data_IF_455775260955
#
_entry.id   IF_455775260955
#
_cell.length_a   1.000
_cell.length_b   1.000
_cell.length_c   1.000
_cell.angle_alpha   90.00
_cell.angle_beta   90.00
_cell.angle_gamma   90.00
#
_symmetry.space_group_name_H-M   'P 1'
#
loop_
_entity.id
_entity.type
_entity.pdbx_description
1 polymer ?
#
# COMPACT_ATOMS: atom_id res chain seq x y z
N UNK A 1 1.34 -5.02 -22.07
CA UNK A 1 1.24 -4.01 -21.13
C UNK A 1 -0.05 -5.20 -20.55
N UNK A 2 0.33 -6.07 -18.87
CA UNK A 2 -0.43 -6.67 -18.27
C UNK A 2 -1.76 -6.34 -17.75
N UNK A 3 -1.69 -4.95 -17.30
CA UNK A 3 -2.52 -3.98 -16.87
C UNK A 3 -3.15 -3.01 -17.90
N UNK A 4 -3.49 -3.19 -18.92
CA UNK A 4 -4.11 -2.56 -20.20
C UNK A 4 -5.53 -2.31 -19.90
N UNK A 5 -6.37 -1.19 -19.91
CA UNK A 5 -7.39 -0.85 -19.69
C UNK A 5 -8.15 -0.81 -18.21
N UNK A 6 -7.01 -1.33 -17.51
CA UNK A 6 -7.23 -1.54 -15.98
C UNK A 6 -7.10 -0.37 -15.26
N UNK A 7 -7.69 -0.15 -14.15
CA UNK A 7 -7.90 1.32 -13.45
C UNK A 7 -7.61 0.92 -12.12
N UNK A 8 -6.62 1.38 -11.36
CA UNK A 8 -6.00 1.11 -10.10
C UNK A 8 -6.07 2.36 -9.51
N UNK A 9 -6.22 2.11 -8.22
CA UNK A 9 -6.07 3.34 -6.98
C UNK A 9 -5.24 2.66 -5.71
N UNK A 10 -4.21 3.68 -5.58
CA UNK A 10 -2.96 3.54 -4.75
C UNK A 10 -2.58 4.82 -3.79
N UNK A 11 -3.02 4.20 -1.89
CA UNK A 11 -3.16 5.13 -1.25
C UNK A 11 -1.89 5.75 -0.94
N UNK A 12 -1.75 7.01 -0.37
CA UNK A 12 -0.11 7.61 0.13
C UNK A 12 0.84 7.69 -0.89
N UNK A 13 -0.02 8.27 -2.36
CA UNK A 13 1.30 7.53 -3.65
C UNK A 13 1.78 8.79 -3.90
N UNK A 14 2.26 9.90 -3.22
CA UNK A 14 2.54 10.76 -3.92
C UNK A 14 4.45 10.63 -2.92
N UNK A 15 4.83 9.91 -2.62
CA UNK A 15 5.96 9.76 -2.42
C UNK A 15 6.47 7.86 -1.95
N UNK A 16 7.69 7.39 -1.75
CA UNK A 16 8.02 6.30 -1.60
C UNK A 16 7.76 5.24 -2.29
N UNK A 17 7.36 4.05 -1.43
CA UNK A 17 7.03 2.91 -1.89
C UNK A 17 5.22 3.04 -2.70
N UNK A 18 4.86 3.93 -2.32
CA UNK A 18 2.74 3.85 -3.01
C UNK A 18 3.73 4.86 -4.50
N UNK A 19 4.57 5.75 -4.47
CA UNK A 19 4.74 6.46 -5.43
C UNK A 19 5.58 5.35 -6.37
N UNK A 20 6.48 4.92 -5.84
CA UNK A 20 7.33 2.95 -7.18
C UNK A 20 6.01 2.87 -7.64
N UNK A 21 5.09 2.12 -6.83
CA UNK A 21 4.03 1.28 -7.08
C UNK A 21 2.62 1.93 -8.19
N UNK A 22 2.27 3.18 -7.87
CA UNK A 22 1.41 3.58 -8.91
C UNK A 22 2.24 4.12 -10.08
N UNK A 23 3.89 4.05 -10.47
CA UNK A 23 4.54 3.96 -11.76
C UNK A 23 4.63 3.00 -12.52
N UNK A 24 4.62 2.12 -11.53
CA UNK A 24 4.83 0.68 -12.24
C UNK A 24 3.68 0.22 -12.56
N UNK A 25 2.42 0.35 -12.27
CA UNK A 25 1.13 -0.14 -12.57
C UNK A 25 0.77 0.28 -13.75
N UNK A 26 1.37 2.12 -13.89
CA UNK A 26 1.20 2.77 -15.10
C UNK A 26 2.01 2.45 -16.42
N UNK A 27 3.17 1.93 -15.97
CA UNK A 27 3.97 0.99 -17.27
C UNK A 27 4.02 -0.32 -17.46
N UNK A 28 3.06 -0.25 -16.70
CA UNK A 28 2.16 -1.86 -16.84
C UNK A 28 0.85 -1.90 -17.44
N UNK A 29 0.18 -0.54 -17.78
CA UNK A 29 -0.68 -0.43 -18.85
C UNK A 29 -1.96 0.27 -18.20
N UNK A 30 -1.99 0.24 -16.71
CA UNK A 30 -2.81 0.99 -15.35
C UNK A 30 -3.09 2.00 -15.84
N UNK A 31 -4.61 2.69 -15.58
CA UNK A 31 -4.40 4.20 -15.54
C UNK A 31 -4.47 4.20 -13.87
N UNK A 32 -4.37 5.71 -13.10
CA UNK A 32 -3.84 5.42 -12.06
C UNK A 32 -4.66 6.89 -11.39
N UNK A 33 -5.41 5.91 -10.11
CA UNK A 33 -6.02 7.27 -8.94
C UNK A 33 -4.37 7.54 -7.75
N UNK A 34 -3.89 8.58 -7.73
CA UNK A 34 -3.13 9.12 -6.64
C UNK A 34 -3.43 9.50 -5.70
N UNK A 35 -3.99 9.06 -4.59
CA UNK A 35 -4.22 9.31 -3.29
C UNK A 35 -3.17 9.94 -2.61
N UNK A 36 -3.48 10.99 -1.91
CA UNK A 36 -2.50 12.01 -1.47
C UNK A 36 -3.17 12.55 0.01
N UNK A 37 -2.77 12.97 1.20
CA UNK A 37 -3.05 13.30 2.09
C UNK A 37 -2.97 14.97 2.25
N UNK A 38 -1.37 15.33 2.14
CA UNK A 38 -0.47 16.49 2.46
C UNK A 38 0.15 17.45 1.69
N UNK A 39 0.39 16.45 0.86
CA UNK A 39 1.31 17.35 -0.39
C UNK A 39 0.88 16.77 -1.84
N UNK A 40 -0.40 17.85 -2.30
CA UNK A 40 -0.89 17.80 -3.63
C UNK A 40 0.47 17.96 -4.93
N UNK A 41 1.62 18.70 -4.48
CA UNK A 41 2.14 18.82 -5.31
C UNK A 41 2.96 18.15 -5.81
N UNK A 42 3.34 17.14 -4.62
CA UNK A 42 4.25 15.82 -5.11
C UNK A 42 3.46 14.60 -5.73
N UNK A 43 1.90 15.03 -4.77
CA UNK A 43 1.18 13.66 -5.95
C UNK A 43 1.36 14.13 -7.56
N UNK A 44 0.94 15.16 -7.91
CA UNK A 44 0.56 16.20 -9.10
C UNK A 44 1.83 15.68 -9.71
N UNK A 45 3.34 15.75 -9.30
CA UNK A 45 4.40 15.77 -9.96
C UNK A 45 4.19 14.30 -10.50
N UNK A 46 3.29 12.59 -9.35
CA UNK A 46 3.76 11.53 -9.87
C UNK A 46 2.43 11.22 -11.07
N UNK A 47 1.42 12.28 -10.77
CA UNK A 47 0.12 12.03 -11.69
C UNK A 47 0.77 12.36 -13.05
N UNK A 48 2.06 13.59 -13.12
CA UNK A 48 2.65 13.65 -14.65
C UNK A 48 3.35 12.86 -15.56
N UNK A 49 3.93 11.97 -14.16
CA UNK A 49 5.07 10.95 -14.60
C UNK A 49 3.89 10.09 -15.33
N UNK A 50 2.82 9.80 -14.43
CA UNK A 50 2.20 8.37 -14.91
C UNK A 50 1.36 9.18 -16.27
N UNK A 51 1.10 10.27 -16.38
CA UNK A 51 0.25 10.96 -18.04
C UNK A 51 1.41 10.95 -19.15
N UNK A 52 3.05 11.14 -18.61
CA UNK A 52 4.27 11.05 -18.88
C UNK A 52 4.42 9.77 -20.49
N UNK A 53 3.68 8.54 -19.73
CA UNK A 53 3.92 7.05 -19.77
C UNK A 53 2.76 6.71 -20.67
N UNK A 54 2.03 7.70 -21.39
CA UNK A 54 0.64 7.71 -21.57
C UNK A 54 -1.15 7.27 -21.61
N UNK A 55 -0.45 7.21 -19.41
CA UNK A 55 -1.86 6.61 -18.68
C UNK A 55 -2.50 7.69 -18.35
N UNK A 56 -3.48 7.55 -17.94
CA UNK A 56 -4.67 8.57 -17.28
C UNK A 56 -4.19 8.69 -15.99
N UNK A 57 -3.96 9.47 -15.28
CA UNK A 57 -4.06 9.67 -13.87
C UNK A 57 -4.86 10.90 -13.03
N UNK A 58 -5.15 10.97 -11.73
CA UNK A 58 -6.23 11.75 -11.34
C UNK A 58 -5.36 11.56 -9.78
N UNK A 59 -5.32 13.09 -9.55
CA UNK A 59 -4.97 13.17 -7.68
C UNK A 59 -5.89 13.31 -7.23
N UNK A 60 -6.29 13.00 -6.06
CA UNK A 60 -7.45 12.91 -5.20
C UNK A 60 -6.77 12.93 -3.56
N UNK A 61 -7.33 13.92 -2.67
CA UNK A 61 -7.02 13.87 -1.59
C UNK A 61 -8.13 13.61 -0.64
N UNK A 62 -7.34 12.57 0.09
CA UNK A 62 -8.20 11.97 0.75
C UNK A 62 -7.70 11.23 2.11
N UNK A 63 -8.00 11.84 3.31
CA UNK A 63 -7.44 10.12 4.78
C UNK A 63 -8.42 9.52 4.86
N UNK A 64 -7.45 8.43 4.61
CA UNK A 64 -7.91 7.31 4.39
C UNK A 64 -8.77 6.55 6.10
N UNK A 65 -8.22 7.41 7.21
CA UNK A 65 -8.91 7.23 8.28
C UNK A 65 -10.53 8.01 8.27
N UNK A 66 -10.78 8.28 7.97
CA UNK A 66 -12.47 8.72 7.45
C UNK A 66 -12.99 8.00 6.64
N UNK A 67 -13.93 7.17 6.86
CA UNK A 67 -15.07 6.70 5.79
C UNK A 67 -15.32 7.88 5.14
N UNK A 68 -15.87 8.86 5.32
CA UNK A 68 -16.47 9.44 4.03
C UNK A 68 -15.45 9.93 3.27
N UNK A 69 -14.29 10.47 3.66
CA UNK A 69 -13.54 10.69 2.89
C UNK A 69 -12.75 9.67 1.90
N UNK A 70 -12.71 8.49 2.41
CA UNK A 70 -12.24 7.24 1.46
C UNK A 70 -13.96 7.07 0.48
N UNK A 71 -15.24 7.47 0.98
CA UNK A 71 -16.01 6.70 -0.05
C UNK A 71 -16.05 7.96 -1.29
N UNK A 72 -15.86 9.63 -0.86
CA UNK A 72 -15.72 10.75 -2.02
C UNK A 72 -14.54 10.28 -2.81
N UNK A 73 -13.23 10.25 -2.27
CA UNK A 73 -12.01 9.40 -2.83
C UNK A 73 -12.06 8.32 -3.83
N UNK A 74 -13.12 7.51 -3.31
CA UNK A 74 -13.35 6.06 -4.12
C UNK A 74 -14.03 6.89 -5.67
N UNK A 75 -15.54 7.23 -5.45
CA UNK A 75 -16.14 7.88 -6.26
C UNK A 75 -15.36 8.92 -7.05
N UNK A 76 -14.72 10.18 -6.91
CA UNK A 76 -14.32 10.54 -7.26
C UNK A 76 -13.14 9.54 -8.58
N UNK A 77 -12.59 8.77 -8.58
CA UNK A 77 -11.43 7.72 -8.77
C UNK A 77 -12.63 7.34 -9.88
N UNK A 78 -13.82 6.47 -9.79
CA UNK A 78 -14.69 6.31 -10.65
C UNK A 78 -15.34 7.04 -11.57
N UNK A 79 -15.59 8.21 -11.15
CA UNK A 79 -15.96 9.29 -12.21
C UNK A 79 -14.83 9.56 -13.43
N UNK A 80 -13.71 9.88 -13.02
CA UNK A 80 -13.05 10.21 -13.54
C UNK A 80 -12.22 8.97 -14.39
N UNK A 81 -11.54 7.94 -13.89
CA UNK A 81 -11.15 6.65 -14.65
C UNK A 81 -11.93 5.72 -14.82
N UNK A 82 -12.83 5.48 -13.98
CA UNK A 82 -13.70 4.36 -13.80
C UNK A 82 -13.38 3.85 -12.59
N UNK A 83 -14.36 2.21 -12.44
CA UNK A 83 -14.10 2.06 -11.40
C UNK A 83 -12.76 1.04 -10.82
N UNK A 84 -12.08 1.07 -10.14
CA UNK A 84 -10.32 0.78 -9.42
C UNK A 84 -10.45 -0.86 -9.41
N UNK A 85 -10.07 -1.96 -10.26
CA UNK A 85 -9.82 -3.32 -10.43
C UNK A 85 -8.42 -4.00 -9.41
N UNK A 86 -7.86 -2.77 -9.59
CA UNK A 86 -6.93 -3.10 -8.58
C UNK A 86 -6.42 -1.74 -7.66
N UNK A 87 -6.49 -1.90 -6.42
CA UNK A 87 -6.21 -1.18 -5.49
C UNK A 87 -4.66 -1.66 -4.57
N UNK A 88 -4.48 -1.04 -4.29
CA UNK A 88 -2.81 -1.07 -3.22
C UNK A 88 -3.34 0.02 -2.00
N UNK A 89 -3.42 -0.54 -0.95
CA UNK A 89 -3.05 -0.12 0.41
C UNK A 89 -2.12 0.37 0.81
N UNK A 90 -0.90 1.26 0.53
CA UNK A 90 -0.19 1.62 0.95
C UNK A 90 -0.31 2.54 2.21
N UNK A 91 -0.72 3.55 1.71
CA UNK A 91 -0.86 4.98 2.98
C UNK A 91 -0.38 4.19 4.46
N UNK A 92 0.06 4.60 4.76
CA UNK A 92 0.72 4.48 6.44
C UNK A 92 1.69 5.70 7.11
N UNK A 93 1.64 5.53 8.28
CA UNK A 93 2.13 6.26 9.56
C UNK A 93 3.29 5.34 10.40
N UNK A 94 4.44 5.67 10.69
CA UNK A 94 5.29 5.09 11.51
C UNK A 94 6.12 5.90 12.79
N UNK A 95 5.16 6.69 13.54
CA UNK A 95 5.59 7.49 14.46
C UNK A 95 6.46 6.62 15.61
N UNK A 96 8.05 6.86 16.09
CA UNK A 96 8.29 6.04 16.94
C UNK A 96 7.91 6.71 18.31
N UNK A 97 7.77 5.36 19.34
CA UNK A 97 7.32 5.61 20.79
C UNK A 97 7.80 4.57 21.73
N UNK A 98 8.82 4.86 23.13
CA UNK A 98 8.87 3.99 23.46
C UNK A 98 7.19 3.49 24.01
N UNK A 99 7.26 2.01 24.52
CA UNK A 99 6.22 1.06 24.95
C UNK A 99 5.45 2.19 26.36
N UNK A 100 6.38 2.15 27.17
CA UNK A 100 5.77 2.97 28.08
C UNK A 100 5.48 4.15 27.98
N UNK A 101 6.16 5.35 27.05
CA UNK A 101 5.50 6.40 26.82
C UNK A 101 4.29 6.58 25.84
N UNK A 102 3.95 5.39 25.09
CA UNK A 102 3.10 5.47 24.09
C UNK A 102 1.53 5.61 24.66
N UNK A 103 0.93 6.53 24.17
CA UNK A 103 -0.21 7.82 24.64
C UNK A 103 -1.05 6.82 23.67
N UNK A 104 -2.20 6.55 24.09
CA UNK A 104 -3.53 6.17 23.73
C UNK A 104 -4.08 6.56 21.94
N UNK A 105 -3.90 8.30 22.23
CA UNK A 105 -4.28 8.82 20.79
C UNK A 105 -3.26 8.33 19.51
N UNK A 106 -2.12 8.12 20.04
CA UNK A 106 -0.50 7.94 18.80
C UNK A 106 -1.44 6.55 18.56
N UNK A 107 -1.54 5.45 19.68
CA UNK A 107 -1.99 4.15 19.24
C UNK A 107 -3.16 4.46 17.68
N UNK A 108 -3.93 4.73 18.56
CA UNK A 108 -5.81 5.15 17.43
C UNK A 108 -4.85 5.67 16.41
N UNK A 109 -4.25 6.87 16.34
CA UNK A 109 -3.75 7.61 15.35
C UNK A 109 -3.22 5.93 14.37
N UNK A 110 -2.39 5.47 14.53
CA UNK A 110 -1.46 4.67 13.82
C UNK A 110 -2.43 3.25 13.46
N UNK A 111 -3.00 2.77 14.21
CA UNK A 111 -4.02 1.76 13.85
C UNK A 111 -5.36 2.26 13.04
N UNK A 112 -5.79 3.48 13.24
CA UNK A 112 -6.71 4.05 12.39
C UNK A 112 -6.47 4.60 10.78
N UNK A 113 -5.07 4.82 10.96
CA UNK A 113 -4.04 5.07 9.06
C UNK A 113 -3.96 3.82 8.85
N UNK A 114 -3.09 2.67 9.45
CA UNK A 114 -2.25 1.79 9.03
C UNK A 114 -3.48 0.73 8.41
N UNK A 115 -4.59 0.55 9.82
CA UNK A 115 -5.44 -0.80 9.71
C UNK A 115 -6.73 -0.43 9.28
N UNK A 116 -7.60 0.58 9.95
CA UNK A 116 -8.85 0.43 9.79
C UNK A 116 -8.74 1.29 8.56
N UNK A 117 -7.90 2.24 7.86
CA UNK A 117 -7.96 3.03 6.43
C UNK A 117 -7.74 1.41 5.45
N UNK A 118 -6.99 0.81 5.53
CA UNK A 118 -6.84 -0.17 4.49
C UNK A 118 -8.26 -0.87 4.67
N UNK A 119 -9.28 -1.24 5.53
CA UNK A 119 -10.37 -1.69 5.71
C UNK A 119 -11.25 -0.91 4.88
N UNK A 120 -11.27 0.37 4.74
CA UNK A 120 -12.19 1.57 4.71
C UNK A 120 -12.36 1.65 2.87
N UNK A 121 -11.16 1.65 2.35
CA UNK A 121 -10.64 1.91 1.55
C UNK A 121 -10.68 0.09 0.50
N UNK A 122 -10.45 -1.01 1.11
CA UNK A 122 -10.66 -2.37 0.51
C UNK A 122 -12.37 -2.39 0.50
N UNK A 123 -12.59 -1.78 1.53
CA UNK A 123 -14.65 -1.82 1.32
C UNK A 123 -15.12 -1.42 0.20
N UNK A 124 -14.32 0.10 0.27
CA UNK A 124 -15.66 1.05 -0.94
C UNK A 124 -14.95 0.63 -2.32
N UNK A 125 -13.50 0.26 -2.61
CA UNK A 125 -13.71 -0.44 -3.77
C UNK A 125 -14.07 -1.97 -4.09
N UNK A 126 -14.23 -2.77 -2.96
CA UNK A 126 -14.63 -4.18 -3.62
C UNK A 126 -16.54 -3.63 -3.74
N UNK A 127 -17.11 -2.66 -3.05
CA UNK A 127 -18.49 -2.46 -3.12
C UNK A 127 -18.84 -2.10 -5.01
N UNK A 128 -18.05 -1.21 -5.37
CA UNK A 128 -17.99 -0.89 -6.48
C UNK A 128 -17.60 -1.91 -7.76
N UNK A 129 -16.69 -2.65 -7.07
CA UNK A 129 -16.87 -4.17 -8.11
C UNK A 129 -17.81 -5.18 -8.26
N UNK A 130 -18.11 -5.15 -7.09
CA UNK A 130 -19.05 -5.85 -6.77
C UNK A 130 -20.69 -5.70 -7.63
N UNK A 131 -20.64 -4.39 -7.40
CA UNK A 131 -21.85 -4.06 -8.20
C UNK A 131 -21.87 -3.51 -9.46
N UNK A 132 -20.34 -3.87 -10.23
CA UNK A 132 -20.36 -3.85 -11.67
C UNK A 132 -19.65 -4.92 -12.03
N UNK A 133 -20.08 -6.40 -11.21
CA UNK A 133 -19.45 -7.73 -11.48
C UNK A 133 -18.35 -7.62 -11.48
N UNK A 134 -17.61 -6.90 -11.42
CA UNK A 134 -15.87 -6.70 -11.79
C UNK A 134 -15.27 -7.50 -11.24
N UNK A 135 -14.32 -8.39 -11.28
CA UNK A 135 -13.01 -8.68 -10.65
C UNK A 135 -11.89 -8.01 -10.52
N UNK A 136 -11.33 -8.07 -9.31
CA UNK A 136 -10.33 -7.19 -8.63
C UNK A 136 -9.45 -7.98 -8.14
N UNK A 137 -8.15 -6.97 -7.60
CA UNK A 137 -7.18 -7.46 -6.98
C UNK A 137 -6.63 -6.29 -6.09
N UNK A 138 -6.72 -6.66 -4.58
CA UNK A 138 -6.00 -5.94 -3.86
C UNK A 138 -4.75 -6.33 -2.86
N UNK A 139 -3.76 -4.87 -3.05
CA UNK A 139 -2.47 -5.16 -2.03
C UNK A 139 -2.14 -4.30 -1.24
N UNK A 140 -2.03 -5.32 0.05
CA UNK A 140 -2.12 -4.16 1.47
C UNK A 140 -0.57 -4.24 1.39
N UNK A 141 -0.23 -3.21 2.00
CA UNK A 141 1.25 -3.05 2.07
C UNK A 141 1.24 -3.17 4.06
N UNK A 142 1.70 -4.01 4.22
CA UNK A 142 2.23 -4.68 5.54
C UNK A 142 3.52 -4.60 6.01
N UNK A 143 4.41 -5.10 6.44
CA UNK A 143 6.06 -4.87 7.03
C UNK A 143 7.00 -6.15 7.50
N UNK A 144 8.05 -6.18 7.56
CA UNK A 144 8.65 -6.84 8.14
C UNK A 144 8.39 -6.69 9.75
N UNK A 145 7.69 -5.48 10.13
CA UNK A 145 7.62 -5.25 11.73
C UNK A 145 6.93 -6.25 12.02
N UNK A 146 6.06 -7.13 11.32
CA UNK A 146 4.76 -8.01 11.91
C UNK A 146 5.86 -9.10 12.95
N UNK A 147 7.10 -9.20 12.44
CA UNK A 147 8.32 -9.79 14.00
C UNK A 147 8.24 -9.03 15.14
N UNK A 148 7.86 -7.83 15.42
CA UNK A 148 7.95 -7.04 16.61
C UNK A 148 8.82 -6.06 16.35
N UNK A 149 8.73 -4.70 16.35
CA UNK A 149 10.00 -3.31 16.58
C UNK A 149 9.59 -2.85 18.28
N UNK A 150 10.43 -2.81 18.84
CA UNK A 150 10.22 -2.29 20.02
C UNK A 150 9.67 -0.55 20.21
N UNK A 151 10.04 -0.01 19.26
CA UNK A 151 9.96 1.31 19.00
C UNK A 151 8.79 2.09 18.31
N UNK A 152 8.31 0.57 17.51
CA UNK A 152 6.68 0.76 17.04
C UNK A 152 6.01 -0.18 17.32
N UNK A 153 5.66 -0.19 18.86
CA UNK A 153 4.38 -1.30 19.52
C UNK A 153 3.36 -1.58 18.49
N UNK A 154 2.62 0.04 18.40
CA UNK A 154 1.52 0.50 17.42
C UNK A 154 1.17 -0.04 15.94
N UNK A 155 2.57 0.34 15.65
CA UNK A 155 3.05 0.00 14.29
C UNK A 155 3.05 -1.21 13.79
N UNK A 156 3.53 -2.52 14.62
CA UNK A 156 3.65 -3.83 14.58
C UNK A 156 2.49 -4.42 14.71
N UNK A 157 1.56 -4.16 15.76
CA UNK A 157 0.36 -4.49 15.85
C UNK A 157 -0.85 -3.92 14.69
N UNK A 158 -0.41 -2.91 14.17
CA UNK A 158 -1.10 -2.65 13.00
C UNK A 158 -0.94 -3.12 11.77
N UNK A 159 0.50 -3.57 11.26
CA UNK A 159 0.46 -4.30 10.16
C UNK A 159 0.58 -5.67 10.34
N UNK A 160 0.84 -6.32 11.55
CA UNK A 160 0.41 -7.76 12.10
C UNK A 160 -1.17 -7.68 11.75
N UNK A 161 -2.45 -7.19 11.86
CA UNK A 161 -3.69 -7.05 11.62
C UNK A 161 -3.83 -6.70 10.47
N UNK A 162 -3.02 -5.93 9.61
CA UNK A 162 -3.24 -5.77 8.09
C UNK A 162 -3.05 -7.60 7.73
N UNK A 163 -2.40 -8.56 7.98
CA UNK A 163 -1.91 -9.62 7.70
C UNK A 163 -3.31 -10.63 7.90
N UNK A 164 -4.04 -10.60 9.21
CA UNK A 164 -5.37 -10.93 9.66
C UNK A 164 -6.54 -10.39 8.54
N UNK A 165 -6.60 -9.40 7.91
CA UNK A 165 -7.45 -8.32 7.83
C UNK A 165 -7.64 -8.59 6.19
N UNK A 166 -6.41 -9.31 5.20
CA UNK A 166 -5.76 -9.55 3.90
C UNK A 166 -6.79 -11.14 4.36
N UNK A 167 -6.29 -11.81 4.95
CA UNK A 167 -6.79 -13.40 4.38
C UNK A 167 -8.30 -13.45 5.18
N UNK A 168 -8.58 -12.51 5.91
CA UNK A 168 -10.50 -12.59 6.22
C UNK A 168 -11.06 -11.89 4.63
N UNK A 169 -10.21 -11.01 4.51
CA UNK A 169 -10.85 -9.94 2.80
C UNK A 169 -10.84 -11.21 1.56
N UNK A 170 -9.69 -11.87 1.78
CA UNK A 170 -9.86 -12.91 0.72
C UNK A 170 -10.79 -14.11 0.60
N UNK A 171 -10.71 -14.37 2.00
CA UNK A 171 -12.01 -15.36 1.76
C UNK A 171 -13.36 -14.74 1.78
N UNK A 172 -13.49 -13.66 2.22
CA UNK A 172 -14.96 -12.73 1.91
C UNK A 172 -15.23 -12.41 0.53
N UNK A 173 -14.36 -12.03 -0.07
CA UNK A 173 -14.31 -11.39 -1.43
C UNK A 173 -14.00 -12.61 -2.73
N UNK A 174 -13.38 -13.81 -2.45
CA UNK A 174 -13.60 -14.54 -3.21
C UNK A 174 -14.23 -14.84 -4.21
N UNK A 175 -15.80 -15.16 -3.95
CA UNK A 175 -17.14 -15.27 -4.79
C UNK A 175 -16.98 -14.35 -5.57
N UNK A 176 -16.52 -12.87 -5.12
CA UNK A 176 -16.68 -12.08 -6.06
C UNK A 176 -15.40 -11.94 -7.16
N UNK A 177 -14.40 -12.87 -7.23
CA UNK A 177 -13.63 -12.88 -8.16
C UNK A 177 -12.72 -12.32 -8.03
N UNK A 178 -12.53 -11.28 -6.31
CA UNK A 178 -11.81 -10.78 -6.01
C UNK A 178 -10.46 -10.97 -5.18
N UNK A 179 -9.11 -10.97 -5.84
CA UNK A 179 -7.92 -11.51 -4.80
C UNK A 179 -7.58 -10.32 -3.89
N UNK A 180 -7.20 -11.05 -2.27
CA UNK A 180 -6.22 -9.67 -1.40
C UNK A 180 -5.33 -10.30 -1.09
N UNK A 181 -3.95 -9.53 -1.25
CA UNK A 181 -2.63 -10.33 -0.59
C UNK A 181 -1.59 -9.16 -0.19
N UNK A 182 -1.13 -9.61 0.57
CA UNK A 182 0.04 -8.58 1.31
C UNK A 182 1.01 -8.66 1.16
N UNK A 183 2.24 -7.67 1.18
CA UNK A 183 3.16 -7.34 1.19
C UNK A 183 4.03 -7.14 2.09
N UNK A 184 5.17 -7.90 2.73
CA UNK A 184 5.68 -7.24 3.80
C UNK A 184 7.50 -6.73 3.46
N UNK A 185 7.68 -5.50 3.14
CA UNK A 185 9.00 -4.81 2.88
C UNK A 185 9.46 -4.84 4.16
N UNK A 186 11.19 -5.08 3.84
CA UNK A 186 12.07 -4.66 3.79
C UNK A 186 12.35 -3.09 4.59
N UNK A 187 13.61 -3.24 4.97
CA UNK A 187 14.10 -1.83 4.89
C UNK A 187 14.49 -1.77 3.80
N UNK A 188 13.19 -0.26 3.28
CA UNK A 188 13.28 0.42 2.30
C UNK A 188 13.79 1.58 1.89
N UNK A 189 14.60 2.00 1.01
CA UNK A 189 15.28 3.32 0.52
C UNK A 189 14.14 4.71 0.51
N UNK A 190 13.61 5.12 1.58
CA UNK A 190 12.64 5.84 1.94
C UNK A 190 12.86 7.00 2.54
N UNK A 191 12.02 8.15 2.84
CA UNK A 191 11.88 9.26 3.90
C UNK A 191 11.77 8.43 5.08
N UNK A 192 10.71 7.20 5.31
CA UNK A 192 10.34 7.21 6.84
C UNK A 192 11.53 6.16 7.17
N UNK A 193 12.46 5.52 7.00
CA UNK A 193 13.60 4.75 7.86
C UNK A 193 14.04 6.12 8.25
N UNK A 194 14.76 7.24 7.42
CA UNK A 194 15.36 8.68 7.91
C UNK A 194 14.78 9.04 8.64
N UNK A 195 13.28 9.22 9.11
CA UNK A 195 13.15 10.31 9.98
C UNK A 195 13.48 10.07 11.46
N UNK A 196 14.11 8.93 11.92
CA UNK A 196 14.17 8.17 12.83
C UNK A 196 15.20 7.29 12.89
N UNK A 197 16.40 7.65 12.37
CA UNK A 197 17.74 7.17 12.13
C UNK A 197 18.91 8.00 11.31
N UNK A 198 20.38 7.99 11.80
CA UNK A 198 21.22 8.56 11.31
C UNK A 198 21.41 7.65 9.83
N UNK A 199 22.50 8.25 8.91
CA UNK A 199 22.73 7.44 8.07
C UNK A 199 23.82 6.23 7.68
N UNK A 200 24.32 6.12 9.27
CA UNK A 200 25.46 5.50 10.07
C UNK A 200 24.36 3.79 10.44
N UNK A 201 23.19 4.65 10.95
CA UNK A 201 22.20 3.32 11.93
C UNK A 201 22.02 2.48 10.59
N UNK A 202 21.27 3.65 9.33
CA UNK A 202 21.12 2.62 7.98
C UNK A 202 21.69 1.59 7.90
N UNK A 203 23.31 2.40 7.14
CA UNK A 203 24.53 1.44 6.91
C UNK A 203 24.31 0.41 7.70
N UNK A 204 24.51 0.37 8.99
CA UNK A 204 24.90 -0.96 10.13
C UNK A 204 23.26 -1.33 10.07
N UNK A 205 22.32 -1.19 10.36
CA UNK A 205 21.22 -1.92 9.50
C UNK A 205 20.75 -2.89 8.06
N UNK A 206 21.45 -2.06 7.10
CA UNK A 206 21.68 -2.33 5.83
C UNK A 206 22.65 -3.62 5.78
N UNK A 207 23.46 -4.00 6.24
CA UNK A 207 24.13 -4.87 6.73
C UNK A 207 23.87 -6.34 7.32
N UNK A 208 22.99 -6.13 8.02
CA UNK A 208 22.05 -7.61 8.90
C UNK A 208 21.35 -7.65 7.72
N UNK A 209 21.11 -7.17 6.80
CA UNK A 209 20.33 -7.91 5.74
C UNK A 209 20.40 -8.92 4.90
N UNK A 210 20.37 -9.81 4.86
CA UNK A 210 21.48 -10.96 4.05
C UNK A 210 22.07 -10.54 2.74
N UNK A 211 21.12 -9.76 1.57
CA UNK A 211 20.84 -9.20 0.86
C UNK A 211 22.06 -7.72 0.37
N UNK A 212 21.99 -7.42 1.74
CA UNK A 212 23.68 -6.79 2.10
C UNK A 212 23.14 -5.01 2.02
N UNK A 213 22.03 -4.99 1.74
CA UNK A 213 21.32 -3.56 1.06
C UNK A 213 20.07 -3.33 1.42
N UNK A 214 19.79 -2.51 1.61
CA UNK A 214 18.17 -1.37 1.42
C UNK A 214 17.51 -2.01 0.16
N UNK A 215 16.54 -2.47 0.17
CA UNK A 215 15.74 -2.19 -0.72
C UNK A 215 15.69 -1.17 -1.53
N UNK A 216 15.63 -0.86 -2.62
CA UNK A 216 14.75 -0.12 -3.61
C UNK A 216 13.22 0.09 -3.83
N UNK A 217 12.38 1.06 -3.72
CA UNK A 217 10.99 1.09 -3.88
C UNK A 217 10.29 0.66 -5.04
N UNK A 218 11.28 0.45 -5.98
CA UNK A 218 10.84 -0.26 -7.26
C UNK A 218 10.79 -1.80 -7.26
N UNK A 219 11.88 -2.42 -5.98
CA UNK A 219 11.45 -3.78 -5.68
C UNK A 219 10.65 -4.07 -5.16
N UNK A 220 9.95 -3.35 -4.51
CA UNK A 220 8.22 -3.46 -3.64
C UNK A 220 7.64 -3.32 -5.09
N UNK A 221 7.70 -2.55 -5.70
CA UNK A 221 6.26 -2.29 -6.47
C UNK A 221 6.70 -3.69 -7.69
N UNK A 222 7.48 -3.85 -8.11
CA UNK A 222 7.57 -4.98 -9.12
C UNK A 222 6.40 -6.37 -8.61
N UNK A 223 6.46 -6.68 -7.47
CA UNK A 223 5.85 -7.68 -6.70
C UNK A 223 4.20 -7.21 -6.58
N UNK A 224 4.33 -5.94 -6.27
CA UNK A 224 2.84 -5.56 -5.60
C UNK A 224 1.92 -5.33 -7.56
N UNK A 225 3.20 -4.75 -8.66
CA UNK A 225 2.57 -5.31 -9.96
C UNK A 225 1.98 -6.65 -10.08
N UNK A 226 3.30 -7.46 -10.06
CA UNK A 226 2.77 -9.32 -9.89
C UNK A 226 1.59 -9.60 -9.44
N UNK A 227 1.06 -9.13 -8.03
CA UNK A 227 -0.29 -9.52 -7.54
C UNK A 227 -0.98 -8.94 -7.98
N UNK A 228 -1.24 -7.67 -8.64
CA UNK A 228 -2.32 -7.08 -9.42
C UNK A 228 -2.74 -7.22 -10.61
N UNK A 229 -2.03 -8.76 -11.32
CA UNK A 229 -1.88 -9.21 -12.59
C UNK A 229 -2.45 -10.66 -12.58
N UNK A 230 -2.76 -11.12 -13.95
CA UNK A 230 -3.70 -12.47 -13.83
C UNK A 230 -2.31 -13.58 -13.60
N UNK A 231 -1.09 -13.27 -13.67
CA UNK A 231 -0.17 -14.07 -13.25
C UNK A 231 -0.36 -14.71 -11.92
N UNK A 232 -0.80 -14.05 -11.13
CA UNK A 232 -1.20 -14.15 -9.74
C UNK A 232 -2.34 -15.06 -9.32
N UNK A 233 -3.03 -15.06 -10.58
CA UNK A 233 -4.62 -15.41 -10.29
C UNK A 233 -5.16 -16.28 -9.31
N UNK A 234 -3.95 -16.85 -8.95
CA UNK A 234 -4.04 -18.43 -7.96
C UNK A 234 -3.38 -18.45 -6.99
N UNK A 235 -3.24 -16.71 -6.27
CA UNK A 235 -2.84 -16.12 -5.35
C UNK A 235 -3.68 -15.36 -4.53
N UNK A 236 -4.18 -15.70 -3.47
CA UNK A 236 -5.11 -14.86 -2.63
C UNK A 236 -4.70 -15.46 -0.88
N UNK A 237 -4.76 -14.61 -0.07
CA UNK A 237 -4.71 -14.51 0.88
C UNK A 237 -3.09 -14.49 1.93
N UNK A 238 -2.30 -14.75 1.04
CA UNK A 238 -1.07 -14.29 1.15
C UNK A 238 -0.38 -13.30 1.63
N UNK A 239 0.59 -13.48 2.43
CA UNK A 239 1.63 -12.65 3.03
C UNK A 239 3.00 -12.74 2.13
N UNK A 240 3.36 -11.96 1.13
CA UNK A 240 4.82 -11.95 0.60
C UNK A 240 5.67 -11.46 0.97
N UNK A 241 6.60 -11.88 1.86
CA UNK A 241 7.82 -10.90 2.75
C UNK A 241 8.94 -10.94 1.28
N UNK A 242 9.06 -9.23 1.09
CA UNK A 242 9.99 -8.58 0.30
C UNK A 242 10.87 -8.00 0.86
N UNK A 243 12.01 -8.53 1.57
CA UNK A 243 12.83 -7.72 2.62
C UNK A 243 14.11 -7.91 2.37
N UNK A 244 14.86 -9.06 1.39
CA UNK A 244 16.48 -9.41 1.17
C UNK A 244 16.67 -10.44 2.14
N UNK A 245 15.39 -11.40 2.63
CA UNK A 245 15.62 -12.17 3.88
C UNK A 245 15.83 -12.01 5.41
N UNK A 246 15.52 -10.72 5.09
CA UNK A 246 15.68 -10.15 7.25
C UNK A 246 14.87 -10.84 8.12
N UNK A 247 13.78 -11.39 7.39
CA UNK A 247 12.83 -12.32 8.10
C UNK A 247 12.08 -13.27 7.24
N UNK A 248 12.21 -14.41 7.86
CA UNK A 248 11.45 -15.61 7.20
C UNK A 248 10.44 -16.39 7.77
N UNK A 249 9.04 -16.32 8.13
CA UNK A 249 8.20 -16.44 8.55
C UNK A 249 7.66 -18.53 8.19
#
# INVERSE_FOLDING_TARGET
MRLSGKVALVTGAQQGIGRAIAVALARDGADVGVNFLDDAERAERVADEIRSLGRRAVTVQADVAQAASVEAMVAAVVDALGPPEVLVNNAGVFPRASFLELREREWDHVLGVNLKGSFLCAQAVARALVAGERPGAIVNISSSAVRGDARGVHYSASKAGVVGLTRAMALALAPHRIRVNAIAPGLTDTQQPRDGNTEEQLAVRAREIPLGRMAQPEEIARVAVFLATSEACWITGELIHVNGGFYMA
#
